data_IF_647061299673
#
_entry.id   IF_647061299673
#
_cell.length_a   1.000
_cell.length_b   1.000
_cell.length_c   1.000
_cell.angle_alpha   90.00
_cell.angle_beta   90.00
_cell.angle_gamma   90.00
#
_symmetry.space_group_name_H-M   'P 1'
#
loop_
_entity.id
_entity.type
_entity.pdbx_description
1 polymer ?
#
# COMPACT_ATOMS: atom_id res chain seq x y z
N UNK A 1 -7.02 14.89 -8.39
CA UNK A 1 -6.90 15.23 -6.51
C UNK A 1 -5.53 14.78 -6.00
N UNK A 2 -4.81 15.28 -5.18
CA UNK A 2 -3.53 14.77 -4.33
C UNK A 2 -4.09 14.51 -2.60
N UNK A 3 -4.10 13.55 -2.33
CA UNK A 3 -4.24 12.49 -1.10
C UNK A 3 -2.94 12.70 0.05
N UNK A 4 -3.34 12.91 0.80
CA UNK A 4 -2.93 13.15 2.14
C UNK A 4 -3.10 11.92 3.14
N UNK A 5 -1.83 11.02 3.17
CA UNK A 5 -2.07 9.80 4.08
C UNK A 5 -0.92 10.28 5.31
N UNK A 6 -1.84 10.89 6.55
CA UNK A 6 -1.04 10.95 7.80
C UNK A 6 -1.09 10.57 8.78
N UNK A 7 -1.22 9.28 9.04
CA UNK A 7 -1.30 8.34 9.96
C UNK A 7 0.07 8.38 10.26
N UNK A 8 -0.05 8.66 11.97
CA UNK A 8 1.26 8.91 13.04
C UNK A 8 1.40 7.38 13.62
N UNK A 9 0.26 6.58 13.73
CA UNK A 9 0.16 5.80 14.83
C UNK A 9 -0.67 4.63 14.08
N UNK A 10 -0.80 3.04 15.48
CA UNK A 10 -1.86 1.72 14.75
C UNK A 10 -1.19 0.51 14.07
N UNK A 11 -1.57 -0.31 13.32
CA UNK A 11 -0.27 -1.55 13.30
C UNK A 11 -1.35 -2.15 11.36
N UNK A 12 -2.49 -1.84 11.57
CA UNK A 12 -3.63 -2.14 10.06
C UNK A 12 -3.30 -1.26 9.23
N UNK A 13 -3.07 -1.80 7.65
CA UNK A 13 -2.70 -1.09 6.72
C UNK A 13 -3.63 -0.51 6.41
N UNK A 14 -3.98 0.90 5.75
CA UNK A 14 -5.10 1.56 6.04
C UNK A 14 -6.23 1.91 4.44
N UNK A 15 -7.25 1.88 4.74
CA UNK A 15 -8.05 1.65 3.51
C UNK A 15 -7.71 2.93 2.45
N UNK A 16 -7.46 4.05 2.86
CA UNK A 16 -7.10 5.32 2.22
C UNK A 16 -5.87 5.55 1.73
N UNK A 17 -4.96 4.68 2.17
CA UNK A 17 -3.77 4.32 1.53
C UNK A 17 -3.82 3.06 0.03
N UNK A 18 -4.93 1.96 0.21
CA UNK A 18 -5.21 1.10 -0.76
C UNK A 18 -5.87 1.85 -1.54
N UNK A 19 -7.13 2.47 -1.44
CA UNK A 19 -7.98 3.08 -2.66
C UNK A 19 -7.40 4.38 -3.52
N UNK A 20 -6.53 4.82 -2.45
CA UNK A 20 -5.58 6.24 -3.24
C UNK A 20 -4.24 5.61 -4.58
N UNK A 21 -3.88 4.04 -4.02
CA UNK A 21 -2.95 3.54 -5.29
C UNK A 21 -3.43 2.64 -6.13
N UNK A 22 -4.93 2.72 -6.11
CA UNK A 22 -5.54 1.92 -6.75
C UNK A 22 -6.55 2.80 -7.82
N UNK A 23 -6.48 3.98 -7.41
CA UNK A 23 -6.94 5.00 -8.14
C UNK A 23 -5.86 5.71 -8.90
N UNK A 24 -4.46 5.37 -8.87
CA UNK A 24 -3.61 5.92 -9.39
C UNK A 24 -3.13 7.24 -8.80
N UNK A 25 -3.90 7.98 -7.58
CA UNK A 25 -3.85 9.10 -7.42
C UNK A 25 -2.45 9.28 -6.63
N UNK A 26 -2.20 10.78 -7.20
CA UNK A 26 -0.78 11.28 -5.97
C UNK A 26 -1.53 11.45 -4.52
N UNK A 27 -0.21 11.22 -4.04
CA UNK A 27 -0.25 11.49 -2.51
C UNK A 27 1.06 11.78 -1.95
N UNK A 28 1.46 12.49 -0.96
CA UNK A 28 2.34 12.33 0.27
C UNK A 28 1.42 11.62 1.38
N UNK A 29 2.86 10.56 2.11
CA UNK A 29 2.44 9.99 2.83
C UNK A 29 3.96 9.94 3.91
N UNK A 30 3.09 9.86 5.35
CA UNK A 30 4.06 9.51 6.11
C UNK A 30 4.43 8.54 5.75
N UNK A 31 5.37 7.49 6.57
CA UNK A 31 6.06 6.19 6.87
C UNK A 31 4.70 4.93 7.95
N UNK A 32 4.29 5.22 8.43
CA UNK A 32 3.34 5.19 9.06
C UNK A 32 2.07 4.66 8.16
N UNK A 33 1.85 5.59 7.39
CA UNK A 33 0.61 4.92 6.19
C UNK A 33 0.77 4.44 5.35
N UNK A 34 2.45 3.73 4.87
CA UNK A 34 2.74 2.88 4.18
C UNK A 34 2.86 1.36 4.67
N UNK A 35 2.29 0.87 5.98
CA UNK A 35 2.30 -0.28 6.79
C UNK A 35 2.20 -1.33 5.69
N UNK A 36 2.43 -2.56 5.63
CA UNK A 36 1.89 -3.31 4.95
C UNK A 36 1.87 -3.34 3.47
N UNK A 37 2.30 -1.65 2.88
CA UNK A 37 2.25 -2.04 1.77
C UNK A 37 3.64 -2.09 1.36
N UNK A 38 3.69 -3.36 -0.22
CA UNK A 38 5.06 -3.65 -0.36
C UNK A 38 5.61 -2.57 -1.51
N UNK A 39 4.50 -2.72 -2.58
CA UNK A 39 5.12 -1.59 -3.92
C UNK A 39 4.40 -0.14 -3.78
N UNK A 40 4.82 0.80 -3.67
CA UNK A 40 4.48 2.24 -3.70
C UNK A 40 4.60 2.38 -5.16
N UNK A 41 3.35 3.23 -5.54
CA UNK A 41 3.02 3.95 -6.51
C UNK A 41 3.93 5.03 -6.76
N UNK A 42 4.68 5.40 -7.70
CA UNK A 42 6.11 6.66 -8.51
C UNK A 42 5.70 7.70 -7.61
N UNK A 43 3.83 8.38 -8.23
CA UNK A 43 3.65 9.57 -7.55
C UNK A 43 2.91 9.38 -6.45
N UNK A 44 3.84 8.84 -5.28
CA UNK A 44 3.70 9.10 -3.63
C UNK A 44 4.77 9.50 -3.27
N UNK A 45 4.99 10.76 -2.26
CA UNK A 45 5.83 11.13 -2.03
C UNK A 45 5.75 10.73 -0.46
N UNK A 46 7.00 10.93 0.18
CA UNK A 46 7.23 10.20 1.50
C UNK A 46 7.75 11.11 2.48
N UNK A 47 7.71 11.44 3.72
CA UNK A 47 7.96 11.91 4.45
C UNK A 47 7.34 11.81 5.73
N UNK A 48 8.25 12.11 6.75
CA UNK A 48 7.38 12.05 8.35
C UNK A 48 8.10 13.58 8.89
N UNK A 49 8.53 14.47 8.47
CA UNK A 49 8.75 15.67 8.51
C UNK A 49 7.18 16.79 8.26
N UNK A 50 6.89 17.27 9.18
CA UNK A 50 5.48 18.17 8.89
C UNK A 50 5.78 19.10 7.80
N UNK A 51 6.89 19.59 7.68
CA UNK A 51 7.50 20.95 6.85
C UNK A 51 7.58 20.53 5.56
N UNK A 52 8.06 19.56 5.46
CA UNK A 52 8.34 18.99 4.24
C UNK A 52 7.21 18.59 3.22
N UNK A 53 5.97 17.59 4.52
CA UNK A 53 4.93 17.03 3.86
C UNK A 53 4.34 17.71 3.32
N UNK A 54 4.45 19.70 4.20
CA UNK A 54 3.44 20.45 3.43
C UNK A 54 4.12 20.54 1.83
N UNK A 55 4.77 21.22 1.98
CA UNK A 55 5.63 21.76 1.07
C UNK A 55 5.78 20.69 -0.25
N UNK A 56 5.46 18.73 -0.19
CA UNK A 56 5.29 18.16 -1.09
C UNK A 56 4.16 18.26 -1.23
N UNK A 57 2.91 18.28 -0.65
CA UNK A 57 1.44 18.35 -0.86
C UNK A 57 1.40 19.95 -1.64
N UNK A 58 1.74 20.98 -1.50
CA UNK A 58 1.90 22.21 -2.59
C UNK A 58 2.73 21.79 -4.31
N UNK A 59 3.60 21.14 -4.03
CA UNK A 59 4.28 20.72 -4.94
C UNK A 59 3.52 19.73 -5.79
N UNK A 60 3.08 18.63 -5.45
CA UNK A 60 2.24 17.65 -5.94
C UNK A 60 0.68 18.55 -6.14
N UNK A 61 -0.17 19.59 -5.81
CA UNK A 61 -0.98 19.85 -6.33
C UNK A 61 -0.72 20.87 -7.32
N UNK A 62 0.52 21.56 -7.66
CA UNK A 62 1.08 22.66 -8.55
C UNK A 62 0.97 21.34 -10.37
N UNK A 63 1.58 20.18 -9.72
CA UNK A 63 1.43 19.12 -10.98
C UNK A 63 0.73 17.77 -10.43
N UNK A 64 -0.66 17.80 -10.67
CA UNK A 64 -1.59 16.52 -10.41
C UNK A 64 -1.14 15.78 -11.39
N UNK A 65 -0.69 14.85 -11.35
CA UNK A 65 -0.28 13.27 -12.13
C UNK A 65 -0.33 12.08 -11.96
N UNK A 66 -1.85 11.66 -12.17
CA UNK A 66 -2.52 10.23 -11.73
C UNK A 66 -1.51 9.09 -12.37
N UNK A 67 -1.25 7.84 -11.92
CA UNK A 67 -0.60 6.77 -12.70
C UNK A 67 -1.67 5.65 -13.02
N UNK A 68 -0.85 4.71 -13.48
CA UNK A 68 -1.76 3.36 -13.79
C UNK A 68 -2.12 2.60 -12.10
N UNK A 69 -3.11 3.20 -11.65
CA UNK A 69 -3.48 2.42 -10.58
C UNK A 69 -3.48 0.96 -10.41
N UNK A 70 -4.33 0.26 -11.49
CA UNK A 70 -4.07 -1.08 -12.18
C UNK A 70 -2.77 -2.35 -11.52
N UNK A 71 -1.91 -1.42 -12.05
CA UNK A 71 -0.70 -2.11 -11.79
C UNK A 71 0.03 -2.46 -10.52
N UNK A 72 -0.57 -0.94 -9.43
CA UNK A 72 -0.70 -1.40 -8.28
C UNK A 72 -2.07 -2.44 -7.81
N UNK A 73 -2.80 -2.75 -7.92
CA UNK A 73 -3.87 -4.29 -7.91
C UNK A 73 -3.07 -5.35 -8.56
N UNK A 74 -2.78 -5.53 -9.36
CA UNK A 74 -2.11 -6.38 -9.82
C UNK A 74 -0.88 -7.39 -9.19
N UNK A 75 0.09 -6.46 -8.14
CA UNK A 75 1.46 -6.83 -7.75
C UNK A 75 0.37 -6.76 -6.17
N UNK A 76 -0.79 -6.49 -5.74
CA UNK A 76 -1.40 -6.84 -4.42
C UNK A 76 -2.09 -8.35 -4.72
N UNK A 77 -2.24 -8.36 -5.64
CA UNK A 77 -2.88 -9.98 -6.24
C UNK A 77 -2.22 -11.04 -6.09
N UNK A 78 -1.10 -10.82 -7.07
CA UNK A 78 0.17 -11.59 -7.05
C UNK A 78 0.78 -11.90 -5.69
N UNK A 79 1.23 -11.11 -5.05
CA UNK A 79 1.92 -10.83 -3.55
C UNK A 79 1.11 -12.21 -3.02
N UNK A 80 -0.28 -11.54 -2.99
CA UNK A 80 -1.39 -12.50 -1.85
C UNK A 80 -1.54 -14.05 -2.35
N UNK A 81 -0.92 -13.94 -3.70
CA UNK A 81 -1.25 -15.75 -4.09
C UNK A 81 -0.14 -15.90 -3.95
N UNK A 82 0.91 -15.20 -3.56
CA UNK A 82 2.61 -16.67 -3.79
C UNK A 82 2.58 -16.86 -2.19
N UNK A 83 1.57 -15.33 -1.21
CA UNK A 83 1.91 -15.83 0.12
C UNK A 83 0.89 -17.05 0.70
N UNK A 84 -0.09 -17.31 -0.10
CA UNK A 84 -1.39 -18.06 -0.12
C UNK A 84 -0.34 -19.76 -0.52
N UNK A 85 0.25 -19.56 -1.24
CA UNK A 85 0.80 -20.73 -2.10
C UNK A 85 1.52 -21.50 -0.89
N UNK A 86 3.13 -20.11 -0.66
CA UNK A 86 3.53 -20.45 0.47
C UNK A 86 3.07 -21.29 1.66
N UNK A 87 1.91 -20.83 1.99
CA UNK A 87 1.67 -20.97 3.52
C UNK A 87 0.72 -22.69 3.20
N UNK A 88 0.13 -22.87 1.76
CA UNK A 88 -0.30 -24.23 1.82
C UNK A 88 0.63 -25.60 1.62
N UNK A 89 1.91 -24.55 0.77
CA UNK A 89 3.22 -25.51 0.91
C UNK A 89 3.97 -25.69 2.59
N UNK A 90 3.54 -25.13 3.13
CA UNK A 90 4.12 -25.40 4.57
C UNK A 90 3.34 -26.05 5.68
N UNK A 91 2.04 -26.36 4.82
CA UNK A 91 1.05 -27.11 5.99
C UNK A 91 0.85 -28.35 5.43
N UNK A 92 1.68 -28.94 4.70
CA UNK A 92 1.89 -30.18 3.74
C UNK A 92 0.27 -31.20 3.82
N UNK A 93 0.49 -32.36 3.78
CA UNK A 93 -0.60 -33.75 3.64
C UNK A 93 -1.02 -33.44 5.18
N UNK A 94 -1.32 -32.39 6.25
CA UNK A 94 -2.31 -32.31 7.59
C UNK A 94 -3.34 -33.31 8.02
N UNK A 95 -3.80 -33.32 6.52
CA UNK A 95 -5.31 -34.09 6.27
C UNK A 95 -5.41 -35.28 6.46
N UNK A 96 -4.60 -36.29 6.95
CA UNK A 96 -4.66 -38.18 6.99
C UNK A 96 -4.52 -38.27 8.41
N UNK A 97 -4.67 -37.44 9.70
CA UNK A 97 -4.86 -37.88 10.74
C UNK A 97 -6.14 -37.10 11.92
N UNK A 98 -7.04 -36.93 11.62
CA UNK A 98 -8.32 -36.70 12.57
C UNK A 98 -9.23 -37.62 12.88
N UNK A 99 -9.54 -38.89 11.87
CA UNK A 99 -10.35 -39.46 12.10
C UNK A 99 -10.35 -41.17 11.42
N UNK A 100 -9.56 -41.49 12.63
CA UNK A 100 -9.22 -43.46 13.04
C UNK A 100 -9.62 -43.90 13.97
#
# INVERSE_FOLDING_TARGET
AVIPLISTSGSGVQLKTVETFELGLPSVATSHSLRGIDHRPVNCVVTDDPVAFAGALESAVADVRDVDGSAFHRRQVKALDAAIRLGLEKLGPVSQEVFA
#
